data_IF_027142373958
#
_entry.id   IF_027142373958
#
_cell.length_a   1.000
_cell.length_b   1.000
_cell.length_c   1.000
_cell.angle_alpha   90.00
_cell.angle_beta   90.00
_cell.angle_gamma   90.00
#
_symmetry.space_group_name_H-M   'P 1'
#
loop_
_entity.id
_entity.type
_entity.pdbx_description
1 polymer ?
#
# COMPACT_ATOMS: atom_id res chain seq x y z
N UNK A 1 14.77 8.71 11.12
CA UNK A 1 13.34 7.91 11.25
C UNK A 1 12.41 8.19 10.28
N UNK A 2 12.24 7.45 8.68
CA UNK A 2 11.52 7.41 7.89
C UNK A 2 10.36 7.37 8.17
N UNK A 3 9.05 7.94 7.65
CA UNK A 3 7.81 8.46 7.82
C UNK A 3 6.97 7.88 6.73
N UNK A 4 6.49 6.64 6.97
CA UNK A 4 5.93 6.04 5.87
C UNK A 4 4.61 6.13 5.63
N UNK A 5 4.06 6.05 4.28
CA UNK A 5 2.71 7.12 4.31
C UNK A 5 1.65 6.02 3.47
N UNK A 6 0.68 6.08 3.76
CA UNK A 6 -0.84 4.81 3.15
C UNK A 6 -1.69 6.21 2.47
N UNK A 7 -1.89 5.77 1.62
CA UNK A 7 -3.49 7.04 0.59
C UNK A 7 -3.97 6.12 -0.02
N UNK A 8 -5.36 6.97 0.43
CA UNK A 8 -6.61 6.06 -0.21
C UNK A 8 -6.89 7.47 -1.04
N UNK A 9 -7.67 6.66 -1.82
CA UNK A 9 -8.18 7.26 -3.02
C UNK A 9 -9.49 6.70 -3.30
N UNK A 10 -10.99 7.13 -2.81
CA UNK A 10 -12.18 6.52 -3.21
C UNK A 10 -13.32 7.97 -3.17
N UNK A 11 -13.87 8.00 -4.10
CA UNK A 11 -15.00 9.31 -4.13
C UNK A 11 -15.83 8.67 -3.03
N UNK A 12 -16.25 7.79 -2.63
CA UNK A 12 -17.51 7.68 -1.87
C UNK A 12 -17.32 7.25 0.28
N UNK A 13 -17.87 8.42 0.11
CA UNK A 13 -17.44 8.54 1.61
C UNK A 13 -17.97 6.95 2.44
N UNK A 14 -18.40 6.56 2.44
CA UNK A 14 -18.66 5.49 3.25
C UNK A 14 -17.74 4.41 3.03
N UNK A 15 -17.30 4.45 1.83
CA UNK A 15 -16.27 3.58 1.32
C UNK A 15 -14.84 3.77 2.23
N UNK A 16 -15.12 5.26 2.34
CA UNK A 16 -13.81 6.09 2.79
C UNK A 16 -13.57 5.54 4.14
N UNK A 17 -14.83 5.31 4.86
CA UNK A 17 -14.94 5.07 6.17
C UNK A 17 -14.76 3.92 6.40
N UNK A 18 -15.39 2.96 5.93
CA UNK A 18 -14.68 1.71 6.00
C UNK A 18 -13.08 1.20 5.73
N UNK A 19 -12.49 1.66 4.59
CA UNK A 19 -11.13 1.45 4.63
C UNK A 19 -10.51 2.25 5.65
N UNK A 20 -10.77 3.27 6.09
CA UNK A 20 -10.06 3.84 7.26
C UNK A 20 -10.12 2.72 8.83
N UNK A 21 -11.92 2.39 8.54
CA UNK A 21 -11.96 1.73 10.16
C UNK A 21 -10.40 0.19 9.93
N UNK A 22 -10.47 -0.58 8.48
CA UNK A 22 -9.74 -1.68 7.86
C UNK A 22 -8.79 -1.16 8.61
N UNK A 23 -8.10 0.03 8.05
CA UNK A 23 -6.45 0.94 8.49
C UNK A 23 -5.97 0.78 10.14
N UNK A 24 -7.39 1.25 11.03
CA UNK A 24 -6.93 0.80 12.06
C UNK A 24 -5.73 0.74 12.70
N UNK A 25 -5.39 -0.59 12.69
CA UNK A 25 -4.39 -0.69 13.29
C UNK A 25 -2.99 -0.46 12.97
N UNK A 26 -2.67 0.13 11.74
CA UNK A 26 -1.73 0.93 11.29
C UNK A 26 -1.18 2.40 11.67
N UNK A 27 -2.47 3.15 12.38
CA UNK A 27 -2.14 4.32 11.94
C UNK A 27 -1.23 4.87 13.80
N UNK A 28 -0.98 3.78 14.37
CA UNK A 28 0.59 4.41 15.09
C UNK A 28 1.79 4.24 14.42
N UNK A 29 1.99 4.05 13.68
CA UNK A 29 3.02 4.05 12.73
C UNK A 29 2.81 4.41 11.28
N UNK A 30 2.05 3.91 10.49
CA UNK A 30 1.65 4.39 9.38
C UNK A 30 1.05 6.28 9.34
N UNK A 31 1.05 6.87 8.27
CA UNK A 31 0.26 8.13 8.14
C UNK A 31 -0.87 7.82 7.06
N UNK A 32 -2.07 8.16 7.11
CA UNK A 32 -2.38 7.24 6.80
C UNK A 32 -3.41 8.95 5.86
N UNK A 33 -3.11 8.93 4.49
CA UNK A 33 -4.34 10.41 3.77
C UNK A 33 -5.15 9.47 2.96
N UNK A 34 -5.80 10.80 2.68
CA UNK A 34 -7.61 10.16 2.10
C UNK A 34 -7.37 10.91 0.85
N UNK A 35 -7.53 10.86 -0.45
CA UNK A 35 -7.81 11.44 -1.61
C UNK A 35 -9.75 11.24 -1.81
N UNK A 36 -9.95 12.30 -2.29
CA UNK A 36 -11.36 11.65 -3.32
C UNK A 36 -11.27 11.31 -4.90
N UNK A 37 -10.08 11.96 -5.25
CA UNK A 37 -10.08 11.80 -6.64
C UNK A 37 -8.25 11.60 -7.15
N UNK A 38 -8.33 11.66 -8.34
CA UNK A 38 -6.58 10.97 -8.66
C UNK A 38 -5.94 12.64 -8.76
N UNK A 39 -6.76 13.56 -9.28
CA UNK A 39 -6.00 15.15 -8.92
C UNK A 39 -5.39 15.01 -7.60
N UNK A 40 -6.58 15.34 -6.34
CA UNK A 40 -6.32 15.31 -4.65
C UNK A 40 -5.23 14.35 -4.48
N UNK A 41 -4.97 13.11 -5.19
CA UNK A 41 -4.44 12.35 -4.72
C UNK A 41 -2.81 12.60 -5.10
N UNK A 42 -2.73 12.99 -6.46
CA UNK A 42 -1.73 13.93 -6.84
C UNK A 42 -0.77 14.66 -6.33
N UNK A 43 -1.93 15.78 -5.96
CA UNK A 43 -1.56 16.99 -4.90
C UNK A 43 -1.07 16.54 -3.39
N UNK A 44 -1.51 15.47 -2.90
CA UNK A 44 -1.04 15.69 -1.71
C UNK A 44 0.37 14.53 -1.86
N UNK A 45 0.84 13.88 -2.88
CA UNK A 45 1.46 13.17 -3.12
C UNK A 45 3.28 13.97 -3.45
N UNK A 46 2.73 15.14 -4.52
CA UNK A 46 3.59 16.27 -4.53
C UNK A 46 4.47 16.93 -2.94
N UNK A 47 3.58 17.41 -2.01
CA UNK A 47 3.34 17.81 -1.06
C UNK A 47 4.56 16.51 0.30
N UNK A 48 4.11 15.39 0.01
CA UNK A 48 4.49 14.47 1.25
C UNK A 48 6.25 14.29 0.58
N UNK A 49 6.04 14.35 -0.77
CA UNK A 49 7.35 14.38 -1.36
C UNK A 49 8.66 15.41 -1.19
N UNK A 50 8.02 16.52 -1.17
CA UNK A 50 8.63 17.81 -0.49
C UNK A 50 9.48 17.59 0.44
N UNK A 51 8.60 16.24 1.25
CA UNK A 51 8.70 16.33 2.99
C UNK A 51 10.16 15.05 3.02
N UNK A 52 10.33 14.45 2.62
CA UNK A 52 10.89 13.06 2.27
C UNK A 52 10.34 11.90 2.79
N UNK A 53 9.09 12.13 3.30
CA UNK A 53 8.33 11.28 3.84
C UNK A 53 8.31 10.18 2.01
N UNK A 54 8.28 8.72 2.43
CA UNK A 54 8.19 7.63 1.44
C UNK A 54 6.13 7.01 1.29
N UNK A 55 5.55 6.72 0.74
CA UNK A 55 4.85 6.31 0.34
C UNK A 55 4.98 4.26 0.20
N UNK A 56 4.25 3.81 1.26
CA UNK A 56 4.02 2.58 1.19
C UNK A 56 3.43 1.66 0.87
N UNK A 57 2.44 2.22 0.66
CA UNK A 57 0.94 1.51 0.04
C UNK A 57 -0.42 2.89 -0.66
N UNK A 58 -0.96 2.59 -1.39
CA UNK A 58 -1.84 3.04 -2.09
C UNK A 58 -3.14 1.82 -2.34
N UNK A 59 -4.08 2.78 -2.16
CA UNK A 59 -5.48 1.44 -1.82
C UNK A 59 -6.12 2.59 -2.72
N UNK A 60 -6.66 2.07 -3.81
CA UNK A 60 -7.68 3.10 -5.24
C UNK A 60 -9.00 1.97 -5.58
N UNK A 61 -9.98 2.84 -5.67
CA UNK A 61 -11.32 2.43 -6.24
C UNK A 61 -11.18 2.72 -7.67
N UNK A 62 -11.32 1.34 -8.11
CA UNK A 62 -11.48 1.42 -9.58
C UNK A 62 -12.58 2.86 -10.66
N UNK A 63 -13.43 2.83 -10.08
CA UNK A 63 -14.60 3.76 -9.84
C UNK A 63 -14.19 5.41 -9.82
N UNK A 64 -13.47 5.62 -10.25
CA UNK A 64 -12.61 7.47 -9.87
C UNK A 64 -13.40 8.24 -11.24
N UNK A 65 -13.53 9.88 -10.45
CA UNK A 65 -14.01 10.64 -11.62
C UNK A 65 -12.85 10.73 -12.47
N UNK A 66 -13.30 11.23 -13.78
CA UNK A 66 -12.06 11.30 -14.89
C UNK A 66 -11.11 10.53 -15.24
N UNK A 67 -11.11 9.74 -14.45
CA UNK A 67 -9.95 8.41 -14.84
C UNK A 67 -10.07 7.24 -13.62
N UNK A 68 -9.93 5.77 -14.36
CA UNK A 68 -10.14 4.79 -13.82
C UNK A 68 -8.50 4.92 -12.43
N UNK A 69 -9.51 4.18 -11.44
CA UNK A 69 -8.21 3.68 -10.42
C UNK A 69 -7.19 3.35 -11.27
N UNK A 70 -7.25 1.93 -12.05
CA UNK A 70 -6.36 1.41 -13.05
C UNK A 70 -5.44 2.26 -13.78
N UNK A 71 -5.91 2.72 -14.30
CA UNK A 71 -5.33 4.26 -14.81
C UNK A 71 -4.01 5.12 -14.27
N UNK A 72 -4.69 5.59 -13.33
CA UNK A 72 -3.95 6.32 -11.94
C UNK A 72 -2.97 5.47 -11.52
N UNK A 73 -3.08 4.12 -10.68
CA UNK A 73 -1.76 3.46 -10.46
C UNK A 73 -0.52 3.05 -11.60
N UNK A 74 -1.33 2.98 -12.65
CA UNK A 74 -0.14 2.79 -14.04
C UNK A 74 0.57 4.35 -14.00
N UNK A 75 -0.10 5.20 -13.73
CA UNK A 75 0.74 6.41 -13.82
C UNK A 75 1.69 6.37 -13.02
N UNK A 76 1.50 6.18 -11.64
CA UNK A 76 2.22 6.43 -10.31
C UNK A 76 3.27 5.15 -10.69
N UNK A 77 3.09 4.03 -11.38
CA UNK A 77 4.05 2.89 -11.27
C UNK A 77 5.24 3.27 -12.27
N UNK A 78 4.94 4.44 -13.08
CA UNK A 78 5.91 4.74 -14.06
C UNK A 78 7.09 5.82 -13.84
N UNK A 79 6.41 6.57 -12.23
CA UNK A 79 7.29 7.65 -11.73
C UNK A 79 8.30 6.41 -10.36
N UNK A 80 9.59 6.81 -10.77
CA UNK A 80 10.36 6.34 -10.07
C UNK A 80 10.25 6.18 -8.54
N UNK A 81 9.67 7.44 -8.29
CA UNK A 81 9.23 7.78 -6.57
C UNK A 81 8.39 6.74 -5.87
N UNK A 82 6.96 6.80 -6.63
CA UNK A 82 5.99 6.14 -6.45
C UNK A 82 5.92 4.65 -6.41
N UNK A 83 7.08 4.60 -7.33
CA UNK A 83 6.89 2.78 -8.27
C UNK A 83 7.12 1.76 -7.05
N UNK A 84 7.85 1.85 -6.00
CA UNK A 84 8.08 0.89 -4.96
C UNK A 84 7.01 0.79 -3.79
N UNK A 85 5.73 1.98 -4.08
CA UNK A 85 4.35 1.42 -3.28
C UNK A 85 3.88 0.37 -3.38
N UNK A 86 3.85 -0.40 -2.89
CA UNK A 86 2.39 -1.87 -3.06
C UNK A 86 1.50 -0.62 -3.43
N UNK A 87 0.16 -1.16 -4.12
CA UNK A 87 -0.73 -0.92 -4.82
C UNK A 87 -2.02 -2.02 -4.87
N UNK A 88 -3.04 -1.27 -4.07
CA UNK A 88 -4.32 -2.48 -3.89
C UNK A 88 -5.45 -1.76 -4.70
N UNK A 89 -5.89 -2.53 -5.65
CA UNK A 89 -6.97 -1.57 -6.33
C UNK A 89 -8.40 -2.30 -6.06
N UNK A 90 -9.35 -1.93 -5.70
CA UNK A 90 -10.60 -1.84 -5.40
C UNK A 90 -11.34 -2.03 -6.43
N UNK A 91 -12.42 -3.06 -7.11
CA UNK A 91 -13.08 -3.34 -7.71
C UNK A 91 -14.77 -3.58 -7.57
N UNK A 92 -15.55 -2.98 -7.85
CA UNK A 92 -16.79 -3.20 -7.55
C UNK A 92 -17.46 -4.20 -8.39
N UNK A 93 -16.81 -4.03 -9.77
CA UNK A 93 -17.35 -4.93 -10.90
C UNK A 93 -16.05 -5.78 -11.38
N UNK A 94 -16.27 -6.69 -11.00
CA UNK A 94 -14.85 -7.49 -12.27
C UNK A 94 -14.53 -7.56 -13.58
N UNK A 95 -13.88 -6.94 -13.89
CA UNK A 95 -13.67 -6.55 -15.50
C UNK A 95 -12.19 -7.26 -15.95
N UNK A 96 -12.38 -8.33 -16.42
CA UNK A 96 -10.83 -9.38 -16.27
C UNK A 96 -9.77 -8.30 -17.22
N UNK A 97 -9.96 -7.87 -18.35
CA UNK A 97 -9.05 -6.85 -18.81
C UNK A 97 -8.84 -5.92 -18.42
N UNK A 98 -9.43 -4.98 -17.75
CA UNK A 98 -9.08 -4.32 -16.55
C UNK A 98 -8.16 -4.45 -16.11
N UNK A 99 -8.34 -5.88 -15.28
CA UNK A 99 -7.84 -6.36 -14.57
C UNK A 99 -6.15 -6.76 -14.70
N UNK A 100 -6.19 -7.66 -16.01
CA UNK A 100 -4.95 -7.96 -16.80
C UNK A 100 -3.99 -6.86 -17.06
N UNK A 101 -4.38 -5.99 -17.93
CA UNK A 101 -3.48 -4.12 -18.02
C UNK A 101 -3.31 -3.67 -16.55
N UNK A 102 -3.95 -3.76 -15.59
CA UNK A 102 -3.41 -3.31 -14.43
C UNK A 102 -2.80 -3.91 -13.73
N UNK A 103 -2.16 -5.21 -13.67
CA UNK A 103 -1.67 -6.53 -13.20
C UNK A 103 -0.05 -6.23 -14.23
N UNK A 104 -0.41 -6.17 -15.60
CA UNK A 104 1.08 -6.30 -16.25
C UNK A 104 1.39 -5.02 -16.26
N UNK A 105 0.93 -3.78 -16.35
CA UNK A 105 1.61 -2.69 -16.58
C UNK A 105 1.31 -1.30 -15.38
N UNK A 106 0.31 -1.68 -14.49
CA UNK A 106 0.39 -0.47 -13.53
C UNK A 106 0.95 -1.11 -12.36
N UNK A 107 1.55 -2.75 -11.79
CA UNK A 107 2.03 -2.54 -10.51
C UNK A 107 1.34 -2.91 -9.38
N UNK A 108 0.28 -3.41 -9.91
CA UNK A 108 -0.82 -3.63 -9.46
C UNK A 108 -0.53 -4.89 -8.24
N UNK A 109 -0.19 -4.92 -6.53
CA UNK A 109 0.02 -5.85 -5.90
C UNK A 109 -1.51 -6.78 -5.63
N UNK A 110 -2.36 -6.37 -5.57
CA UNK A 110 -3.77 -7.16 -5.32
C UNK A 110 -4.59 -6.41 -5.79
N UNK A 111 -5.76 -7.11 -5.89
CA UNK A 111 -7.28 -6.31 -6.30
C UNK A 111 -8.35 -7.48 -6.21
N UNK A 112 -9.16 -6.28 -4.94
CA UNK A 112 -9.91 -7.11 -4.26
C UNK A 112 -11.28 -6.20 -4.92
N UNK A 113 -12.57 -7.47 -4.73
CA UNK A 113 -13.50 -7.20 -4.95
C UNK A 113 -14.66 -7.00 -3.84
N UNK A 114 -15.14 -5.90 -3.52
CA UNK A 114 -16.36 -5.49 -2.81
C UNK A 114 -17.57 -5.97 -3.00
N UNK A 115 -18.29 -6.65 -2.22
CA UNK A 115 -18.17 -6.46 -0.79
C UNK A 115 -17.28 -7.27 0.39
N UNK A 116 -16.06 -6.83 0.31
CA UNK A 116 -15.06 -7.55 1.20
C UNK A 116 -15.11 -7.08 2.95
N UNK A 117 -15.34 -7.93 3.59
CA UNK A 117 -15.50 -7.49 4.82
C UNK A 117 -14.01 -6.83 5.46
N UNK A 118 -14.00 -5.87 6.41
CA UNK A 118 -13.27 -5.29 6.86
C UNK A 118 -11.87 -5.82 7.22
N UNK A 119 -11.96 -7.28 7.92
CA UNK A 119 -11.22 -7.86 8.09
C UNK A 119 -10.16 -8.31 7.38
N UNK A 120 -10.76 -8.70 6.08
CA UNK A 120 -10.39 -9.23 5.13
C UNK A 120 -9.61 -7.79 4.11
N UNK A 121 -9.50 -6.87 4.38
CA UNK A 121 -8.91 -5.62 3.61
C UNK A 121 -7.47 -5.65 4.79
N UNK A 122 -7.95 -5.21 6.00
CA UNK A 122 -7.02 -5.29 7.18
C UNK A 122 -5.59 -6.52 6.94
N UNK A 123 -6.32 -7.91 6.59
CA UNK A 123 -5.30 -8.65 6.99
C UNK A 123 -4.99 -8.39 4.87
N UNK A 124 -4.78 -7.87 3.95
CA UNK A 124 -4.35 -8.00 2.72
C UNK A 124 -3.85 -6.61 3.01
N UNK A 125 -3.94 -5.11 3.58
CA UNK A 125 -3.02 -4.05 3.96
C UNK A 125 -1.90 -4.58 4.90
N UNK A 126 -1.86 -5.77 5.85
CA UNK A 126 -1.17 -6.46 6.74
C UNK A 126 0.16 -7.08 5.89
N UNK A 127 -0.39 -7.85 4.80
CA UNK A 127 0.64 -8.39 4.20
C UNK A 127 1.19 -7.17 3.07
N UNK A 128 0.43 -6.50 2.35
CA UNK A 128 1.18 -5.78 1.24
C UNK A 128 2.29 -4.88 2.27
N UNK A 129 1.71 -4.40 3.29
CA UNK A 129 3.05 -3.47 3.89
C UNK A 129 3.83 -4.20 4.78
N UNK A 130 3.87 -5.76 4.95
CA UNK A 130 5.18 -6.47 5.32
C UNK A 130 5.75 -6.72 3.81
N UNK A 131 5.14 -6.52 3.34
CA UNK A 131 6.34 -6.98 2.09
C UNK A 131 7.09 -6.00 1.57
N UNK A 132 6.44 -4.29 1.46
CA UNK A 132 7.22 -3.51 1.64
C UNK A 132 8.19 -2.62 2.73
N UNK A 133 8.07 -3.60 3.84
CA UNK A 133 8.73 -3.23 5.04
C UNK A 133 9.82 -3.93 5.13
N UNK A 134 9.58 -5.48 4.44
CA UNK A 134 11.07 -6.31 3.96
C UNK A 134 11.79 -6.27 3.15
N UNK A 135 11.26 -5.24 2.09
CA UNK A 135 11.87 -5.51 1.14
C UNK A 135 12.40 -3.80 1.46
N UNK A 136 12.10 -2.50 2.08
CA UNK A 136 12.68 -1.60 1.74
C UNK A 136 13.36 -0.49 2.78
N UNK A 137 12.81 -1.49 4.20
CA UNK A 137 13.34 -0.75 5.93
C UNK A 137 14.28 -1.64 6.21
N UNK A 138 15.59 -0.93 6.93
CA UNK A 138 16.53 -1.63 7.39
C UNK A 138 16.14 -2.01 8.68
N UNK A 139 15.21 -1.36 9.83
CA UNK A 139 14.88 -1.44 10.84
C UNK A 139 13.75 -1.90 11.26
N UNK A 140 13.66 -2.99 11.39
CA UNK A 140 11.95 -3.79 10.37
C UNK A 140 11.41 -4.04 12.10
N UNK A 141 12.21 -4.58 13.18
CA UNK A 141 11.74 -4.74 14.59
C UNK A 141 10.63 -3.96 14.57
N UNK A 142 10.98 -2.47 14.98
CA UNK A 142 9.61 -1.80 15.38
C UNK A 142 7.95 -1.77 14.60
N UNK A 143 8.08 -2.34 13.37
CA UNK A 143 6.95 -2.72 12.68
C UNK A 143 6.28 -4.12 13.21
N UNK A 144 7.09 -5.11 13.46
CA UNK A 144 6.95 -6.31 14.35
C UNK A 144 5.62 -6.32 14.97
N UNK A 145 5.34 -5.87 15.66
CA UNK A 145 4.07 -5.68 16.40
C UNK A 145 2.36 -5.61 15.52
N UNK A 146 2.44 -4.92 14.61
CA UNK A 146 1.33 -4.25 13.48
C UNK A 146 1.22 -4.66 12.59
N UNK A 147 2.73 -5.93 12.14
CA UNK A 147 2.50 -6.01 10.89
C UNK A 147 2.54 -8.18 10.93
N UNK A 148 2.81 -8.76 10.22
CA UNK A 148 2.94 -9.91 9.84
C UNK A 148 4.28 -10.32 10.64
N UNK A 149 4.09 -10.43 12.13
CA UNK A 149 5.07 -10.71 13.16
C UNK A 149 6.06 -12.14 12.59
N UNK A 150 5.60 -13.17 12.59
CA UNK A 150 6.07 -14.19 12.22
C UNK A 150 6.94 -13.75 11.06
N UNK A 151 6.84 -13.40 9.93
CA UNK A 151 7.52 -12.91 8.73
C UNK A 151 8.61 -12.19 8.79
N UNK A 152 8.03 -11.39 9.61
CA UNK A 152 9.22 -10.33 10.02
C UNK A 152 10.83 -10.64 10.81
N UNK A 153 9.86 -11.23 12.08
CA UNK A 153 11.23 -11.92 12.95
C UNK A 153 11.93 -12.98 12.52
N UNK A 154 11.42 -13.99 11.50
CA UNK A 154 11.26 -15.27 10.37
C UNK A 154 12.68 -14.93 9.61
N UNK A 155 12.08 -13.37 8.73
CA UNK A 155 13.59 -12.72 8.14
C UNK A 155 14.63 -11.97 8.90
N UNK A 156 14.45 -11.53 9.66
CA UNK A 156 15.39 -10.79 10.70
C UNK A 156 16.30 -12.25 11.46
N UNK A 157 15.85 -13.42 11.71
CA UNK A 157 16.82 -14.29 12.12
C UNK A 157 17.51 -15.02 11.18
N UNK A 158 16.97 -15.09 9.41
CA UNK A 158 17.77 -15.64 8.16
C UNK A 158 18.50 -14.68 8.22
N UNK A 159 18.54 -13.22 8.25
CA UNK A 159 19.18 -12.13 7.88
C UNK A 159 20.50 -12.50 8.92
N UNK A 160 20.70 -12.57 10.44
CA UNK A 160 21.32 -12.27 11.51
C UNK A 160 21.97 -13.61 10.67
N UNK A 161 21.71 -15.10 10.89
CA UNK A 161 22.40 -16.12 10.40
C UNK A 161 23.50 -16.03 9.56
N UNK A 162 22.94 -15.34 8.42
CA UNK A 162 23.58 -15.49 7.09
C UNK A 162 25.01 -14.47 7.35
N UNK A 163 24.43 -12.98 8.53
CA UNK A 163 25.67 -12.47 8.56
C UNK A 163 26.75 -13.26 9.96
N UNK A 164 26.23 -13.79 10.27
CA UNK A 164 27.23 -14.55 10.91
C UNK A 164 28.08 -15.76 10.49
N UNK A 165 27.45 -15.95 9.63
CA UNK A 165 27.96 -17.47 8.87
C UNK A 165 29.07 -16.56 7.72
N UNK A 166 29.32 -15.58 7.64
CA UNK A 166 30.25 -14.59 6.40
C UNK A 166 31.33 -14.18 7.93
N UNK A 167 30.72 -13.78 8.74
CA UNK A 167 31.74 -13.34 9.68
C UNK A 167 32.75 -14.73 10.37
N UNK A 168 32.10 -15.77 10.34
CA UNK A 168 33.07 -16.63 10.91
C UNK A 168 33.57 -17.47 9.70
#
# INVERSE_FOLDING_TARGET
MTQYLILTVNREIEEREKILKALEPFQTVFEIFQAENASEAEQKLINLMENEEQLSLIICDESLPRTSGASFLTKLHKNSITRKAHKILLMHKPDVDVLIQAVNHGGIDHCLVPPSEVGDLTETVRQELTDFILDHEHDKLQFASILDQERILGHMHEGGLTSWDHHS
#
